data_IF_883190270157
#
_entry.id   IF_883190270157
#
_cell.length_a   1.000
_cell.length_b   1.000
_cell.length_c   1.000
_cell.angle_alpha   90.00
_cell.angle_beta   90.00
_cell.angle_gamma   90.00
#
_symmetry.space_group_name_H-M   'P 1'
#
loop_
_entity.id
_entity.type
_entity.pdbx_description
1 polymer ?
#
# COMPACT_ATOMS: atom_id res chain seq x y z
N UNK A 1 59.62 -48.72 38.29
CA UNK A 1 58.35 -48.49 38.54
C UNK A 1 57.91 -46.79 38.10
N UNK A 2 57.66 -46.91 36.69
CA UNK A 2 57.69 -45.25 35.96
C UNK A 2 55.81 -45.73 35.47
N UNK A 3 54.86 -45.14 36.02
CA UNK A 3 53.69 -45.47 35.79
C UNK A 3 52.70 -43.77 34.78
N UNK A 4 52.78 -44.55 33.47
CA UNK A 4 52.46 -43.71 32.40
C UNK A 4 50.62 -43.65 32.28
N UNK A 5 50.82 -42.19 32.50
CA UNK A 5 49.06 -41.83 32.53
C UNK A 5 48.62 -41.59 31.29
N UNK A 6 47.86 -42.42 30.34
CA UNK A 6 47.20 -41.79 29.11
C UNK A 6 46.08 -41.09 29.62
N UNK A 7 46.21 -39.91 28.91
CA UNK A 7 45.10 -38.50 28.86
C UNK A 7 44.29 -38.99 27.58
N UNK A 8 42.70 -39.05 27.40
CA UNK A 8 42.01 -39.56 26.51
C UNK A 8 41.39 -38.10 26.34
N UNK A 9 41.26 -37.49 25.10
CA UNK A 9 41.08 -35.83 24.73
C UNK A 9 39.10 -36.43 24.03
N UNK A 10 38.13 -36.44 24.84
CA UNK A 10 36.83 -36.65 23.89
C UNK A 10 36.84 -35.27 23.58
N UNK A 11 36.60 -35.18 21.60
CA UNK A 11 36.19 -34.29 21.13
C UNK A 11 34.77 -34.73 20.88
N UNK A 12 34.04 -33.76 21.87
CA UNK A 12 32.71 -33.04 21.49
C UNK A 12 32.38 -31.99 20.23
N UNK A 13 31.44 -33.20 19.09
CA UNK A 13 31.31 -32.34 18.07
C UNK A 13 30.00 -31.94 18.28
N UNK A 14 30.19 -30.70 17.96
CA UNK A 14 28.52 -29.65 17.96
C UNK A 14 27.73 -30.18 17.24
N UNK A 15 26.12 -30.71 17.12
CA UNK A 15 25.40 -30.66 15.79
C UNK A 15 24.83 -29.39 16.00
N UNK A 16 24.92 -28.85 14.46
CA UNK A 16 23.94 -27.32 14.09
C UNK A 16 22.96 -28.42 14.12
N UNK A 17 21.56 -27.36 14.54
CA UNK A 17 20.51 -27.69 14.72
C UNK A 17 20.12 -26.90 13.18
N UNK A 18 20.31 -26.98 12.15
CA UNK A 18 19.52 -25.54 11.02
C UNK A 18 18.08 -25.77 10.51
N UNK A 19 17.70 -24.94 12.17
CA UNK A 19 15.95 -24.64 11.55
C UNK A 19 15.79 -23.85 10.46
N UNK A 20 14.93 -24.51 9.78
CA UNK A 20 14.35 -23.56 8.36
C UNK A 20 14.01 -22.61 8.75
N UNK A 21 14.71 -21.28 8.37
CA UNK A 21 13.82 -20.23 8.78
C UNK A 21 12.75 -20.12 7.97
N UNK A 22 11.11 -19.74 8.72
CA UNK A 22 10.34 -20.03 8.01
C UNK A 22 10.26 -18.93 7.48
N UNK A 23 9.91 -18.65 6.17
CA UNK A 23 9.58 -17.32 5.43
C UNK A 23 8.28 -16.77 6.02
N UNK A 24 8.38 -15.83 6.19
CA UNK A 24 6.92 -14.50 6.74
C UNK A 24 5.91 -15.09 5.62
N UNK A 25 4.99 -15.58 5.99
CA UNK A 25 3.68 -15.90 4.85
C UNK A 25 3.18 -14.80 4.21
N UNK A 26 3.29 -14.37 3.24
CA UNK A 26 2.40 -13.30 2.57
C UNK A 26 0.94 -13.14 3.34
N UNK A 27 0.52 -11.77 3.95
CA UNK A 27 -0.51 -11.67 4.02
C UNK A 27 -1.90 -11.77 2.57
N UNK A 28 -2.52 -12.62 2.89
CA UNK A 28 -3.41 -12.78 1.76
C UNK A 28 -4.56 -10.94 1.34
N UNK A 29 -4.70 -11.00 0.61
CA UNK A 29 -4.86 -9.96 -0.36
C UNK A 29 -6.41 -9.20 -0.57
N UNK A 30 -7.36 -10.28 0.51
CA UNK A 30 -8.52 -9.96 1.10
C UNK A 30 -8.35 -9.61 2.24
N UNK A 31 -6.97 -9.31 2.85
CA UNK A 31 -7.08 -8.71 4.22
C UNK A 31 -7.48 -7.04 4.12
N UNK A 32 -7.70 -6.82 5.50
CA UNK A 32 -8.12 -5.46 5.73
C UNK A 32 -6.73 -4.97 5.94
N UNK A 33 -5.60 -5.53 6.23
CA UNK A 33 -4.39 -4.93 6.93
C UNK A 33 -3.28 -5.59 5.91
N UNK A 34 -2.17 -4.91 5.25
CA UNK A 34 -1.25 -5.21 4.36
C UNK A 34 0.03 -3.99 5.07
N UNK A 35 1.14 -4.61 4.96
CA UNK A 35 2.28 -4.25 5.58
C UNK A 35 3.71 -4.48 4.63
N UNK A 36 3.14 -4.56 3.30
CA UNK A 36 4.60 -5.39 2.63
C UNK A 36 5.91 -4.76 2.92
N UNK A 37 5.68 -3.25 2.86
CA UNK A 37 6.94 -2.27 2.68
C UNK A 37 7.72 -1.86 3.74
N UNK A 38 7.05 -2.13 5.13
CA UNK A 38 7.20 -1.58 6.51
C UNK A 38 7.67 -2.97 7.19
N UNK A 39 7.40 -4.13 6.56
CA UNK A 39 7.70 -5.21 6.94
C UNK A 39 9.10 -5.85 5.95
N UNK A 40 9.43 -4.91 4.95
CA UNK A 40 10.26 -5.13 4.18
C UNK A 40 10.42 -6.72 3.74
N UNK A 41 9.22 -7.19 2.83
CA UNK A 41 9.61 -8.44 2.47
C UNK A 41 9.59 -8.98 1.76
N UNK A 42 10.97 -8.23 0.85
CA UNK A 42 11.40 -8.29 -0.33
C UNK A 42 10.63 -7.28 -1.70
N UNK A 43 11.74 -7.10 -2.40
CA UNK A 43 11.23 -6.54 -3.83
C UNK A 43 10.40 -7.35 -4.68
N UNK A 44 9.37 -6.12 -5.08
CA UNK A 44 8.12 -6.94 -6.28
C UNK A 44 8.13 -5.89 -7.29
N UNK A 45 7.58 -6.44 -7.89
CA UNK A 45 6.96 -5.84 -9.98
C UNK A 45 6.55 -4.75 -9.62
N UNK A 46 5.42 -4.30 -8.64
CA UNK A 46 4.29 -3.34 -8.36
C UNK A 46 4.67 -3.29 -7.20
N UNK A 47 4.10 -2.01 -6.32
CA UNK A 47 3.87 -1.83 -5.08
C UNK A 47 2.82 -0.83 -4.96
N UNK A 48 1.83 -1.44 -4.76
CA UNK A 48 0.78 0.05 -4.36
C UNK A 48 0.84 -0.04 -2.65
N UNK A 49 1.04 1.98 -2.83
CA UNK A 49 1.15 2.10 -1.10
C UNK A 49 -0.81 3.29 -1.21
N UNK A 50 -1.55 2.45 -0.31
CA UNK A 50 -2.66 2.43 -0.37
C UNK A 50 -3.49 3.09 1.07
N UNK A 51 -4.08 4.30 0.88
CA UNK A 51 -4.84 4.70 2.03
C UNK A 51 -6.69 4.35 1.78
N UNK A 52 -7.12 3.86 3.15
CA UNK A 52 -8.46 3.70 2.81
C UNK A 52 -9.38 4.84 3.28
N UNK A 53 -10.92 4.55 3.17
CA UNK A 53 -11.97 5.23 3.23
C UNK A 53 -11.90 5.63 4.88
N UNK A 54 -12.96 6.29 5.41
CA UNK A 54 -13.20 6.35 6.35
C UNK A 54 -14.10 5.67 6.85
N UNK A 55 -13.85 5.71 7.79
CA UNK A 55 -13.85 4.41 8.85
C UNK A 55 -13.83 2.57 8.67
N UNK A 56 -13.35 2.29 7.67
CA UNK A 56 -13.01 1.44 7.08
C UNK A 56 -11.68 0.78 7.88
N UNK A 57 -11.86 -0.39 8.72
CA UNK A 57 -10.49 -1.03 9.49
C UNK A 57 -9.46 -1.64 8.76
N UNK A 58 -8.47 -1.70 9.82
CA UNK A 58 -7.38 -1.98 9.15
C UNK A 58 -6.45 -1.06 9.01
N UNK A 59 -5.76 -0.91 7.69
CA UNK A 59 -5.13 -0.02 7.11
C UNK A 59 -5.26 -0.30 5.36
N UNK A 60 -6.01 -0.82 4.22
CA UNK A 60 -6.30 -0.67 3.45
C UNK A 60 -8.02 -0.82 3.27
N UNK A 61 -8.86 -1.36 4.49
CA UNK A 61 -10.40 -1.01 4.25
C UNK A 61 -10.77 -2.33 3.48
N UNK A 62 -11.67 -2.57 2.84
CA UNK A 62 -13.07 -3.90 2.26
C UNK A 62 -13.47 -3.25 0.80
N UNK A 63 -13.43 -2.20 0.63
CA UNK A 63 -14.29 -1.75 -0.26
C UNK A 63 -13.62 -1.27 -1.48
N UNK A 64 -12.78 -0.52 -2.06
CA UNK A 64 -11.88 -0.32 -3.02
C UNK A 64 -10.68 -1.37 -2.87
N UNK A 65 -9.83 -1.45 -2.22
CA UNK A 65 -8.50 -2.03 -1.95
C UNK A 65 -8.32 -3.26 -2.08
N UNK A 66 -8.71 -3.95 -1.33
CA UNK A 66 -8.70 -5.51 -1.79
C UNK A 66 -9.42 -6.08 -3.01
N UNK A 67 -9.96 -5.47 -3.53
CA UNK A 67 -11.08 -5.76 -4.72
C UNK A 67 -9.89 -5.90 -5.78
N UNK A 68 -9.53 -4.41 -5.63
CA UNK A 68 -8.22 -3.60 -6.85
C UNK A 68 -6.95 -4.59 -6.74
N UNK A 69 -6.34 -4.45 -5.16
CA UNK A 69 -5.34 -5.64 -5.46
C UNK A 69 -5.78 -7.17 -5.68
N UNK A 70 -6.73 -7.47 -5.81
CA UNK A 70 -6.85 -8.96 -6.58
C UNK A 70 -6.83 -9.13 -7.83
N UNK A 71 -7.66 -7.78 -8.42
CA UNK A 71 -7.44 -7.57 -10.15
C UNK A 71 -6.27 -7.09 -10.26
N UNK A 72 -5.38 -6.63 -9.65
CA UNK A 72 -4.12 -6.41 -10.39
C UNK A 72 -3.22 -7.59 -10.14
N UNK A 73 -3.02 -8.47 -8.72
CA UNK A 73 -2.48 -10.12 -9.02
C UNK A 73 -3.03 -10.56 -9.77
N UNK A 74 -4.17 -10.81 -10.39
CA UNK A 74 -4.58 -11.35 -11.40
C UNK A 74 -3.79 -11.23 -12.49
N UNK A 75 -3.49 -9.95 -12.85
CA UNK A 75 -3.18 -9.81 -14.39
C UNK A 75 -1.62 -9.50 -13.93
N UNK A 76 -0.94 -9.36 -12.98
CA UNK A 76 0.45 -9.67 -12.45
C UNK A 76 1.54 -10.61 -12.07
N UNK A 77 0.46 -11.11 -11.13
CA UNK A 77 0.58 -12.74 -10.52
C UNK A 77 0.89 -11.89 -8.87
N UNK A 78 0.22 -12.95 -7.63
CA UNK A 78 0.26 -12.29 -6.60
C UNK A 78 1.67 -12.36 -6.22
N UNK A 79 2.75 -12.93 -6.32
CA UNK A 79 3.69 -13.32 -5.93
C UNK A 79 4.89 -11.99 -6.76
N UNK A 80 4.20 -11.53 -7.19
CA UNK A 80 4.82 -9.94 -8.01
C UNK A 80 4.04 -8.70 -7.48
N UNK A 81 3.22 -8.55 -6.86
CA UNK A 81 2.39 -7.57 -5.97
C UNK A 81 3.24 -7.42 -4.85
N UNK A 82 3.29 -6.10 -4.48
CA UNK A 82 3.32 -6.06 -2.97
C UNK A 82 2.19 -4.27 -2.72
N UNK A 83 1.71 -4.57 -1.33
CA UNK A 83 1.10 -4.02 -0.75
C UNK A 83 1.04 -3.11 0.24
N UNK A 84 0.76 -1.91 0.64
CA UNK A 84 1.52 -1.34 1.73
C UNK A 84 -0.22 -0.32 2.03
N UNK A 85 -0.63 -0.80 3.16
CA UNK A 85 -1.40 0.26 3.51
C UNK A 85 -0.85 1.47 4.56
N UNK A 86 -1.39 2.76 4.08
CA UNK A 86 -1.03 3.75 4.94
C UNK A 86 -1.64 3.71 6.45
N UNK A 87 -1.06 3.21 7.61
CA UNK A 87 -2.07 2.87 8.82
C UNK A 87 -2.09 4.69 9.65
N UNK A 88 -3.52 4.93 9.65
CA UNK A 88 -3.91 6.26 10.30
C UNK A 88 -5.44 6.13 10.55
N UNK A 89 -6.20 7.15 11.31
CA UNK A 89 -6.99 7.20 11.92
C UNK A 89 -8.42 6.86 11.24
N UNK A 90 -8.80 7.21 9.64
CA UNK A 90 -9.65 7.38 8.73
C UNK A 90 -10.61 7.45 9.48
N UNK A 91 -10.81 9.12 10.26
CA UNK A 91 -12.14 9.19 11.17
C UNK A 91 -12.85 10.56 10.39
N UNK A 92 -13.93 10.38 10.91
CA UNK A 92 -14.72 11.81 10.21
C UNK A 92 -14.08 13.02 10.15
N UNK A 93 -13.62 13.15 11.26
CA UNK A 93 -12.60 14.54 12.10
C UNK A 93 -11.65 14.98 10.49
N UNK A 94 -10.77 13.78 10.16
CA UNK A 94 -9.82 13.67 9.20
C UNK A 94 -10.62 13.78 7.66
N UNK A 95 -11.66 13.15 7.70
CA UNK A 95 -12.41 13.57 6.46
C UNK A 95 -12.64 15.21 5.95
N UNK A 96 -13.52 15.56 7.40
CA UNK A 96 -13.70 17.20 7.05
C UNK A 96 -12.76 18.26 7.17
N UNK A 97 -11.35 17.57 7.54
CA UNK A 97 -10.48 18.36 7.52
C UNK A 97 -9.46 18.22 6.03
N UNK A 98 -9.87 17.89 4.80
CA UNK A 98 -9.15 17.92 3.90
C UNK A 98 -8.09 16.82 3.92
N UNK A 99 -7.95 15.36 4.77
CA UNK A 99 -7.35 14.45 5.00
C UNK A 99 -6.48 14.32 6.27
N UNK A 100 -5.95 13.24 7.05
CA UNK A 100 -5.81 13.44 8.06
C UNK A 100 -3.99 14.03 7.93
N UNK A 101 -3.70 14.81 8.78
CA UNK A 101 -2.38 15.12 8.02
C UNK A 101 -1.03 14.16 8.48
N UNK A 102 -1.31 13.67 9.68
CA UNK A 102 0.02 12.31 9.86
C UNK A 102 -0.03 11.61 9.18
N UNK A 103 -1.45 10.67 8.71
CA UNK A 103 -1.55 10.01 7.23
C UNK A 103 -0.88 10.70 5.65
N UNK A 104 -1.06 11.71 5.51
CA UNK A 104 -1.12 12.14 4.46
C UNK A 104 0.87 12.22 3.88
N UNK A 105 1.21 12.69 5.60
CA UNK A 105 2.95 12.53 5.59
C UNK A 105 3.33 11.19 5.58
N UNK A 106 2.59 10.45 6.66
CA UNK A 106 2.99 8.68 6.10
C UNK A 106 3.03 8.29 4.59
N UNK A 107 1.87 8.32 3.90
CA UNK A 107 1.81 8.06 2.67
C UNK A 107 2.71 8.23 1.95
N UNK A 108 2.98 9.41 2.20
CA UNK A 108 4.86 10.44 1.58
C UNK A 108 6.27 9.62 2.05
N UNK A 109 6.10 9.37 3.08
CA UNK A 109 7.35 8.44 3.36
C UNK A 109 7.30 7.16 3.40
N UNK A 110 5.87 6.22 3.24
CA UNK A 110 5.70 4.92 2.50
C UNK A 110 6.02 5.14 1.17
N UNK A 111 5.97 5.88 0.27
CA UNK A 111 6.38 6.30 -1.14
C UNK A 111 8.01 6.14 -1.33
N UNK A 112 8.54 7.15 -0.95
CA UNK A 112 9.99 7.46 -0.84
C UNK A 112 10.65 5.99 -0.44
N UNK A 113 10.11 5.59 1.13
CA UNK A 113 10.65 4.16 1.43
C UNK A 113 10.53 2.67 0.14
N UNK A 114 9.26 2.76 -0.24
CA UNK A 114 9.31 1.91 -1.52
C UNK A 114 10.60 2.10 -2.34
N UNK A 115 10.56 3.31 -3.42
CA UNK A 115 11.63 3.70 -3.97
C UNK A 115 12.74 3.36 -4.06
N UNK A 116 13.35 3.48 -2.40
CA UNK A 116 14.46 3.21 -1.90
C UNK A 116 14.67 2.22 -1.52
N UNK A 117 13.94 1.21 -1.22
CA UNK A 117 14.02 -0.25 -0.70
C UNK A 117 14.25 -1.17 -2.33
N UNK A 118 13.20 -0.45 -3.30
CA UNK A 118 13.32 -1.43 -4.49
C UNK A 118 13.11 -0.17 -5.37
N UNK A 119 14.23 0.10 -6.31
CA UNK A 119 14.25 0.86 -7.44
C UNK A 119 13.67 0.37 -8.53
N UNK A 120 13.68 -0.83 -8.57
CA UNK A 120 13.06 -1.11 -9.59
C UNK A 120 11.65 -1.22 -10.13
N UNK A 121 10.93 -1.17 -8.48
CA UNK A 121 9.42 -1.30 -8.44
C UNK A 121 8.57 -0.14 -9.16
N UNK A 122 7.45 -0.61 -9.51
CA UNK A 122 6.01 0.53 -10.49
C UNK A 122 5.98 0.71 -8.87
N UNK A 123 5.77 1.95 -8.32
CA UNK A 123 5.29 2.31 -7.28
C UNK A 123 3.65 3.02 -7.84
N UNK A 124 2.80 2.38 -7.11
CA UNK A 124 1.11 3.13 -7.48
C UNK A 124 0.92 3.55 -5.93
N UNK A 125 0.76 4.93 -6.39
CA UNK A 125 -0.20 5.60 -5.12
C UNK A 125 -1.90 5.30 -5.53
N UNK A 126 -1.88 5.10 -4.06
CA UNK A 126 -4.34 4.81 -4.66
C UNK A 126 -4.93 4.85 -3.14
N UNK A 127 -5.60 5.71 -3.42
CA UNK A 127 -6.96 5.79 -2.01
C UNK A 127 -8.05 5.94 -2.58
N UNK A 128 -8.69 5.60 -1.68
CA UNK A 128 -10.71 5.65 -1.42
C UNK A 128 -11.47 6.83 -0.46
N UNK A 129 -12.08 7.21 -0.95
CA UNK A 129 -12.60 8.66 -0.25
C UNK A 129 -11.38 9.24 0.15
N UNK A 130 -11.65 9.11 1.89
CA UNK A 130 -10.79 10.10 2.53
C UNK A 130 -8.66 9.59 1.77
N UNK A 131 -8.95 8.34 1.42
CA UNK A 131 -7.72 8.16 1.22
C UNK A 131 -7.35 8.60 -0.32
N UNK A 132 -8.17 9.42 -0.78
CA UNK A 132 -7.99 10.33 -2.25
C UNK A 132 -7.10 11.50 -1.77
N UNK A 133 -7.94 11.71 -0.91
CA UNK A 133 -7.17 13.51 0.22
C UNK A 133 -5.55 13.45 0.42
N UNK A 134 -5.88 11.87 0.78
CA UNK A 134 -4.15 11.37 1.48
C UNK A 134 -3.50 11.34 0.32
N UNK A 135 -3.60 11.06 -1.18
CA UNK A 135 -3.25 10.80 -2.32
C UNK A 135 -2.62 12.37 -2.78
N UNK A 136 -3.75 12.84 -2.84
CA UNK A 136 -3.64 14.43 -3.37
C UNK A 136 -2.32 15.09 -2.31
N UNK A 137 -2.62 14.97 -0.52
CA UNK A 137 -1.71 15.66 0.16
C UNK A 137 -0.23 15.15 0.07
N UNK A 138 0.13 13.57 0.37
CA UNK A 138 1.53 13.05 0.01
C UNK A 138 1.82 13.32 -1.33
N UNK A 139 1.34 13.80 -2.43
CA UNK A 139 1.70 14.25 -3.47
C UNK A 139 2.39 15.54 -3.12
N UNK A 140 1.79 16.56 -2.87
CA UNK A 140 2.37 17.92 -2.79
C UNK A 140 3.80 17.33 -1.46
N UNK A 141 3.56 16.90 -0.97
CA UNK A 141 4.95 16.29 0.05
C UNK A 141 6.01 15.65 -0.42
N UNK A 142 5.93 14.46 -1.27
CA UNK A 142 7.12 14.23 -1.91
C UNK A 142 8.13 15.27 -3.07
N UNK A 143 9.28 14.91 -3.58
CA UNK A 143 9.52 15.56 -4.22
C UNK A 143 9.52 15.32 -6.03
N UNK A 144 9.77 16.64 -7.00
CA UNK A 144 9.26 16.01 -7.91
C UNK A 144 10.07 14.50 -8.84
N UNK A 145 11.16 14.66 -8.02
CA UNK A 145 11.71 12.85 -8.27
C UNK A 145 11.05 11.97 -8.32
N UNK A 146 10.76 12.17 -7.28
CA UNK A 146 9.67 10.49 -6.72
C UNK A 146 8.28 10.90 -7.47
N UNK A 147 7.73 11.75 -7.63
CA UNK A 147 6.80 12.15 -8.20
C UNK A 147 6.42 11.44 -9.71
N UNK A 148 7.50 12.22 -10.33
CA UNK A 148 8.29 11.61 -11.44
C UNK A 148 8.40 9.94 -11.97
N UNK A 149 9.10 9.19 -10.59
CA UNK A 149 9.25 8.26 -10.40
C UNK A 149 7.80 7.26 -9.86
N UNK A 150 6.67 7.85 -9.64
CA UNK A 150 5.25 6.79 -9.37
C UNK A 150 5.20 6.65 -10.69
N UNK A 151 4.45 5.42 -10.77
CA UNK A 151 4.11 4.43 -12.18
C UNK A 151 2.79 5.62 -12.56
N UNK A 152 1.87 5.15 -11.94
CA UNK A 152 0.38 5.37 -11.62
C UNK A 152 0.33 6.30 -10.33
N UNK A 153 -1.40 6.58 -10.32
CA UNK A 153 -2.04 7.33 -8.68
C UNK A 153 -3.51 6.83 -9.70
N UNK A 154 -4.20 6.30 -8.72
CA UNK A 154 -5.59 5.55 -9.13
C UNK A 154 -6.72 5.81 -7.50
N UNK A 155 -7.49 6.58 -7.60
CA UNK A 155 -8.00 7.44 -6.59
C UNK A 155 -9.53 6.95 -6.77
N UNK A 156 -10.00 6.13 -6.06
CA UNK A 156 -11.95 5.84 -6.35
C UNK A 156 -12.49 6.98 -5.07
N UNK A 157 -13.24 7.43 -5.72
CA UNK A 157 -14.30 8.36 -4.88
C UNK A 157 -13.61 9.54 -4.20
N UNK A 158 -12.87 10.35 -5.33
CA UNK A 158 -12.03 11.25 -4.74
C UNK A 158 -12.84 12.63 -4.19
N UNK A 159 -13.01 13.25 -2.94
CA UNK A 159 -13.58 14.11 -2.53
C UNK A 159 -12.73 15.44 -3.24
N UNK A 160 -11.60 15.19 -3.74
CA UNK A 160 -10.65 16.79 -4.43
C UNK A 160 -10.86 16.01 -6.21
N UNK A 161 -12.28 15.68 -7.02
CA UNK A 161 -12.46 15.39 -7.89
C UNK A 161 -11.85 16.90 -8.82
N UNK A 162 -11.39 16.86 -9.91
CA UNK A 162 -10.63 17.90 -10.80
C UNK A 162 -9.76 18.49 -10.12
N UNK A 163 -8.89 18.60 -9.16
CA UNK A 163 -7.94 18.80 -8.72
C UNK A 163 -6.91 18.27 -9.55
N UNK A 164 -5.52 18.44 -9.68
CA UNK A 164 -4.33 17.76 -10.24
C UNK A 164 -3.49 16.76 -9.16
N UNK A 165 -3.30 16.22 -9.08
CA UNK A 165 -2.10 15.15 -7.80
C UNK A 165 -0.94 15.89 -8.26
N UNK A 166 -0.24 16.64 -7.31
CA UNK A 166 0.52 17.58 -7.95
C UNK A 166 1.96 16.18 -7.63
N UNK A 167 3.26 16.78 -8.68
CA UNK A 167 3.96 16.67 -8.84
C UNK A 167 3.94 15.21 -9.71
N UNK A 168 3.16 14.62 -10.33
CA UNK A 168 2.70 13.13 -10.98
C UNK A 168 2.03 14.26 -12.34
N UNK A 169 2.51 13.01 -13.36
CA UNK A 169 1.87 13.28 -14.73
C UNK A 169 0.75 12.93 -14.67
N UNK A 170 -0.66 13.99 -15.32
CA UNK A 170 -1.85 13.26 -15.05
C UNK A 170 -2.18 12.34 -16.18
N UNK A 171 -1.42 12.42 -17.35
CA UNK A 171 -1.79 11.03 -18.17
C UNK A 171 -1.35 9.77 -17.05
N UNK A 172 -0.77 9.85 -15.82
CA UNK A 172 -0.66 8.65 -14.60
C UNK A 172 -1.41 8.57 -13.95
N UNK A 173 -2.15 9.74 -13.93
CA UNK A 173 -3.59 9.53 -12.83
C UNK A 173 -4.97 8.98 -13.60
N UNK A 174 -5.73 8.11 -12.87
CA UNK A 174 -6.83 7.96 -12.65
C UNK A 174 -7.71 8.27 -11.60
N UNK A 175 -8.82 8.64 -11.80
CA UNK A 175 -9.54 9.39 -11.01
C UNK A 175 -11.12 8.50 -11.26
N UNK A 176 -11.27 7.81 -10.35
CA UNK A 176 -12.67 7.31 -10.76
C UNK A 176 -13.96 7.66 -9.57
N UNK A 177 -14.90 8.12 -10.27
CA UNK A 177 -15.85 8.89 -9.94
C UNK A 177 -17.52 8.18 -10.41
N UNK A 178 -18.30 7.73 -9.58
CA UNK A 178 -19.19 7.21 -9.92
C UNK A 178 -20.01 8.12 -9.97
N UNK A 179 -21.56 8.24 -11.46
CA UNK A 179 -22.24 9.15 -11.36
C UNK A 179 -23.02 8.79 -10.30
N UNK A 180 -23.48 10.06 -9.34
CA UNK A 180 -24.21 9.99 -8.03
C UNK A 180 -23.14 9.63 -7.32
N UNK A 181 -22.47 9.91 -7.01
CA UNK A 181 -21.50 9.72 -5.81
C UNK A 181 -21.45 11.70 -5.60
N UNK A 182 -22.41 12.05 -4.38
CA UNK A 182 -21.77 13.10 -3.70
C UNK A 182 -20.76 13.82 -3.26
N UNK A 183 -19.68 12.32 -3.11
CA UNK A 183 -18.50 12.70 -2.47
C UNK A 183 -17.67 13.53 -3.15
N UNK A 184 -17.62 12.74 -4.14
CA UNK A 184 -16.36 13.51 -5.63
C UNK A 184 -17.50 14.64 -6.13
N UNK A 185 -18.14 14.88 -5.35
CA UNK A 185 -18.99 16.82 -5.75
C UNK A 185 -18.45 17.05 -4.78
N UNK A 186 -17.61 16.84 -3.88
CA UNK A 186 -16.95 17.68 -2.49
C UNK A 186 -18.08 17.87 -1.43
N UNK A 187 -18.89 17.49 -1.53
CA UNK A 187 -19.99 16.90 -0.28
C UNK A 187 -19.69 15.71 0.65
N UNK A 188 -20.04 15.31 2.07
CA UNK A 188 -19.98 14.63 2.90
C UNK A 188 -21.07 13.43 3.24
N UNK A 189 -22.01 13.45 2.05
CA UNK A 189 -23.23 12.30 2.12
C UNK A 189 -22.91 10.93 1.30
N UNK A 190 -23.08 10.38 2.22
CA UNK A 190 -22.54 8.88 1.18
C UNK A 190 -23.87 7.96 0.91
N UNK A 191 -24.01 7.95 -0.18
CA UNK A 191 -24.69 7.53 -1.48
C UNK A 191 -24.26 5.88 -1.95
N UNK A 192 -25.25 4.97 -2.03
CA UNK A 192 -24.66 3.50 -2.51
C UNK A 192 -23.82 3.75 -4.33
N UNK A 193 -23.62 4.71 -4.73
CA UNK A 193 -22.55 4.62 -5.59
C UNK A 193 -21.49 4.83 -4.83
N UNK A 194 -20.74 5.87 -4.03
CA UNK A 194 -20.23 5.41 -2.99
C UNK A 194 -19.57 4.40 -2.70
N UNK A 195 -20.19 3.34 -2.45
CA UNK A 195 -20.02 2.24 -1.46
C UNK A 195 -19.45 0.88 -2.68
N UNK A 196 -19.14 1.36 -3.90
CA UNK A 196 -19.48 0.63 -5.24
C UNK A 196 -18.44 0.03 -5.78
N UNK A 197 -17.06 0.90 -5.33
CA UNK A 197 -15.82 0.80 -6.29
C UNK A 197 -14.83 -0.81 -6.51
N UNK A 198 -15.71 -1.38 -5.78
CA UNK A 198 -15.45 -2.93 -6.16
C UNK A 198 -15.55 -3.01 -7.28
N UNK A 199 -16.62 -2.86 -8.19
CA UNK A 199 -16.72 -2.92 -9.52
C UNK A 199 -16.06 -2.42 -10.53
N UNK A 200 -14.71 -1.11 -10.01
CA UNK A 200 -14.06 -0.76 -10.78
C UNK A 200 -12.25 -1.59 -10.52
N UNK A 201 -12.77 -2.36 -10.18
CA UNK A 201 -11.62 -2.66 -9.59
C UNK A 201 -10.54 -3.55 -10.69
N UNK A 202 -11.37 -4.27 -12.24
CA UNK A 202 -10.59 -4.61 -13.22
C UNK A 202 -10.50 -3.35 -14.05
N UNK A 203 -10.79 -2.09 -14.27
CA UNK A 203 -10.52 -1.32 -15.35
C UNK A 203 -9.28 -0.74 -14.32
N UNK A 204 -9.53 -0.18 -12.63
CA UNK A 204 -8.43 0.20 -12.07
C UNK A 204 -6.64 -0.73 -11.98
N UNK A 205 -6.87 -2.00 -12.81
CA UNK A 205 -5.86 -2.57 -12.64
C UNK A 205 -5.09 -2.82 -14.10
N UNK A 206 -6.30 -2.24 -14.55
CA UNK A 206 -5.67 -2.72 -16.31
C UNK A 206 -5.10 -0.89 -16.51
N UNK A 207 -5.92 -0.52 -15.87
CA UNK A 207 -4.55 1.41 -16.18
C UNK A 207 -3.05 1.16 -15.31
N UNK A 208 -2.87 0.32 -14.53
CA UNK A 208 -1.60 0.18 -13.54
C UNK A 208 -0.62 -0.80 -14.76
#
# INVERSE_FOLDING_TARGET
MHHQTILLFLLSLPLAYTHPLLAPRASPLTSDTQNDVVDNTGCKAVTIIFARGTLESGNVGSIAGPPFFQALATSIGADQLAVQGVDYPADVAGFLAGGDAAGSKLMAQLVGQAQTQCPDTKVVMSGYSQGGQLVHNAAKRITAAQGAAVSSVVIFGDPDDGQAVANVDAAKVDIICHTGDLICQGQDTILLPHLTYSQDAASAAAFV
#
